data_IF_864673772224
#
_entry.id   IF_864673772224
#
_cell.length_a   1.000
_cell.length_b   1.000
_cell.length_c   1.000
_cell.angle_alpha   90.00
_cell.angle_beta   90.00
_cell.angle_gamma   90.00
#
_symmetry.space_group_name_H-M   'P 1'
#
loop_
_entity.id
_entity.type
_entity.pdbx_description
1 polymer ?
#
# COMPACT_ATOMS: atom_id res chain seq x y z
N UNK A 1 1.14 11.02 27.43
CA UNK A 1 0.11 10.64 26.03
C UNK A 1 0.27 9.36 25.46
N UNK A 2 -0.61 9.15 24.79
CA UNK A 2 -0.32 7.90 24.07
C UNK A 2 0.72 7.71 22.58
N UNK A 3 1.88 7.53 22.67
CA UNK A 3 2.82 8.27 21.30
C UNK A 3 1.69 7.68 19.88
N UNK A 4 1.20 8.45 19.20
CA UNK A 4 1.21 8.31 17.91
C UNK A 4 2.54 8.46 16.69
N UNK A 5 2.43 7.40 16.16
CA UNK A 5 3.72 7.44 15.43
C UNK A 5 3.28 7.73 13.99
N UNK A 6 4.69 8.22 13.22
CA UNK A 6 4.20 9.18 11.93
C UNK A 6 4.76 7.65 10.54
N UNK A 7 4.26 7.20 9.69
CA UNK A 7 4.56 6.64 8.78
C UNK A 7 4.20 7.04 7.32
N UNK A 8 4.89 7.17 6.14
CA UNK A 8 4.43 6.92 4.68
C UNK A 8 3.30 5.93 4.58
N UNK A 9 2.82 5.75 3.50
CA UNK A 9 1.89 4.37 2.76
C UNK A 9 3.55 3.44 2.35
N UNK A 10 4.15 4.24 0.87
CA UNK A 10 5.03 3.16 0.39
C UNK A 10 5.63 4.14 -0.96
N UNK A 11 4.78 4.04 -1.92
CA UNK A 11 5.78 4.96 -3.25
C UNK A 11 5.91 6.63 -3.22
N UNK A 12 7.04 6.80 -4.06
CA UNK A 12 7.41 7.85 -3.85
C UNK A 12 7.63 8.40 -5.28
N UNK A 13 7.27 9.97 -5.46
CA UNK A 13 7.73 10.19 -6.90
C UNK A 13 8.68 9.67 -7.47
N UNK A 14 8.89 9.09 -8.48
CA UNK A 14 10.16 8.45 -9.31
C UNK A 14 11.27 9.52 -10.06
N UNK A 15 12.15 9.70 -9.20
CA UNK A 15 13.52 11.05 -9.55
C UNK A 15 13.48 10.93 -11.17
N UNK A 16 13.19 12.33 -11.73
CA UNK A 16 13.64 12.22 -13.66
C UNK A 16 14.64 11.66 -14.03
N UNK A 17 16.25 12.30 -12.64
CA UNK A 17 17.37 11.78 -13.30
C UNK A 17 17.78 10.35 -13.03
N UNK A 18 16.68 9.09 -12.13
CA UNK A 18 16.49 8.02 -12.08
C UNK A 18 15.84 7.14 -13.24
N UNK A 19 14.80 7.89 -13.91
CA UNK A 19 14.20 7.70 -14.98
C UNK A 19 15.09 8.16 -16.40
N UNK A 20 15.89 9.37 -16.34
CA UNK A 20 16.82 9.58 -17.11
C UNK A 20 18.34 8.75 -17.35
N UNK A 21 18.79 8.13 -16.54
CA UNK A 21 20.06 7.07 -16.35
C UNK A 21 19.74 6.36 -15.10
N UNK A 22 18.76 4.90 -15.86
CA UNK A 22 18.62 4.16 -14.99
C UNK A 22 19.87 3.37 -14.99
N UNK A 23 20.10 2.82 -13.63
CA UNK A 23 21.53 1.99 -13.11
C UNK A 23 20.96 1.46 -11.35
N UNK A 24 21.40 0.49 -11.14
CA UNK A 24 21.77 -0.26 -9.61
C UNK A 24 21.94 0.98 -8.64
N UNK A 25 23.28 1.76 -9.27
CA UNK A 25 23.19 3.22 -8.87
C UNK A 25 22.47 4.34 -8.22
N UNK A 26 22.41 4.19 -9.81
CA UNK A 26 21.38 5.44 -9.35
C UNK A 26 19.80 5.04 -8.71
N UNK A 27 19.55 3.83 -8.74
CA UNK A 27 18.69 3.38 -7.97
C UNK A 27 18.41 3.55 -6.06
N UNK A 28 19.97 2.86 -5.74
CA UNK A 28 20.45 2.91 -4.70
C UNK A 28 20.63 4.59 -3.80
N UNK A 29 20.79 5.19 -5.50
CA UNK A 29 21.54 7.30 -4.95
C UNK A 29 19.60 7.50 -4.32
N UNK A 30 18.71 6.84 -5.38
CA UNK A 30 17.35 7.54 -5.48
C UNK A 30 16.70 7.13 -4.47
N UNK A 31 16.86 6.14 -3.87
CA UNK A 31 16.56 5.21 -2.18
C UNK A 31 16.69 6.07 -1.22
N UNK A 32 17.81 5.88 -1.21
CA UNK A 32 18.77 6.94 -0.02
C UNK A 32 18.73 8.03 0.04
N UNK A 33 18.32 9.45 -0.91
CA UNK A 33 17.44 10.24 -0.97
C UNK A 33 16.05 10.08 -0.52
N UNK A 34 15.43 9.43 -0.87
CA UNK A 34 13.70 9.04 -0.33
C UNK A 34 13.56 9.11 0.97
N UNK A 35 14.50 8.07 1.34
CA UNK A 35 14.67 7.76 2.92
C UNK A 35 15.26 8.66 3.53
N UNK A 36 16.45 9.59 3.49
CA UNK A 36 16.42 10.62 3.96
C UNK A 36 15.35 11.80 4.18
N UNK A 37 14.80 11.96 3.03
CA UNK A 37 13.71 13.10 3.24
C UNK A 37 12.38 12.73 4.24
N UNK A 38 12.18 11.44 4.26
CA UNK A 38 11.68 10.81 5.78
C UNK A 38 12.39 11.07 6.80
N UNK A 39 13.39 10.70 7.05
CA UNK A 39 14.35 10.87 8.23
C UNK A 39 14.25 12.33 8.19
N UNK A 40 14.69 13.03 7.70
CA UNK A 40 14.49 14.52 8.05
C UNK A 40 13.55 15.56 8.47
N UNK A 41 12.21 15.14 7.66
CA UNK A 41 11.40 15.16 8.17
C UNK A 41 10.76 14.40 9.86
N UNK A 42 11.18 13.58 10.43
CA UNK A 42 11.18 13.37 11.25
C UNK A 42 9.89 11.67 11.39
N UNK A 43 9.79 11.62 10.32
CA UNK A 43 8.98 10.29 10.32
C UNK A 43 9.27 8.90 11.20
N UNK A 44 8.81 8.78 11.65
CA UNK A 44 8.83 7.24 12.75
C UNK A 44 8.91 5.99 12.15
N UNK A 45 8.81 5.59 11.04
CA UNK A 45 9.03 4.75 10.55
C UNK A 45 8.81 4.28 8.45
N UNK A 46 9.89 4.71 8.36
CA UNK A 46 10.60 4.69 7.03
C UNK A 46 10.14 3.69 5.73
N UNK A 47 10.06 4.12 4.81
CA UNK A 47 10.05 3.11 3.97
C UNK A 47 11.42 3.31 2.24
N UNK A 48 11.35 2.42 1.17
CA UNK A 48 12.01 2.86 0.00
C UNK A 48 11.63 3.46 -1.24
N UNK A 49 10.54 4.13 -0.71
CA UNK A 49 9.46 5.10 -1.80
C UNK A 49 9.34 3.67 -2.97
N UNK A 50 9.51 2.43 -3.26
CA UNK A 50 9.27 1.69 -3.93
C UNK A 50 9.76 1.97 -5.65
N UNK A 51 10.90 2.98 -5.57
CA UNK A 51 11.33 2.78 -6.68
C UNK A 51 12.37 1.78 -7.35
N UNK A 52 12.54 0.83 -6.82
CA UNK A 52 13.09 -0.72 -7.06
C UNK A 52 12.26 -0.83 -8.25
N UNK A 53 10.73 -1.05 -8.00
CA UNK A 53 9.65 -1.59 -8.67
C UNK A 53 8.98 -0.73 -9.90
N UNK A 54 9.89 0.49 -10.66
CA UNK A 54 9.36 1.28 -11.11
C UNK A 54 10.55 0.82 -12.87
N UNK A 55 9.60 0.14 -13.92
CA UNK A 55 10.08 -0.25 -14.83
C UNK A 55 10.50 0.73 -16.33
N UNK A 56 11.45 1.16 -16.38
CA UNK A 56 11.63 1.96 -17.40
C UNK A 56 11.28 1.40 -18.82
N UNK A 57 11.22 0.46 -19.22
CA UNK A 57 11.35 0.04 -20.38
C UNK A 57 9.96 -0.20 -20.69
N UNK A 58 9.05 -0.61 -19.74
CA UNK A 58 7.61 -0.68 -19.52
C UNK A 58 6.75 0.75 -18.76
N UNK A 59 6.83 1.64 -19.16
CA UNK A 59 6.54 3.14 -18.29
C UNK A 59 4.72 2.38 -18.25
N UNK A 60 3.96 1.58 -18.91
CA UNK A 60 2.64 1.49 -19.15
C UNK A 60 2.80 0.19 -17.82
N UNK A 61 3.35 -0.44 -17.22
CA UNK A 61 2.84 -1.38 -16.16
C UNK A 61 2.92 -0.43 -14.36
N UNK A 62 2.33 -1.03 -13.82
CA UNK A 62 2.62 -0.74 -12.28
C UNK A 62 3.05 -1.64 -11.62
N UNK A 63 3.99 -1.02 -10.86
CA UNK A 63 5.00 -1.33 -9.74
C UNK A 63 4.09 -2.14 -8.45
N UNK A 64 2.73 -1.88 -8.17
CA UNK A 64 2.29 -2.48 -7.47
C UNK A 64 1.62 -4.11 -8.05
N UNK A 65 1.60 -4.26 -9.29
CA UNK A 65 1.06 -5.32 -9.96
C UNK A 65 2.11 -6.20 -10.47
N UNK A 66 2.47 -5.87 -11.70
CA UNK A 66 3.57 -6.11 -12.66
C UNK A 66 4.71 -6.70 -11.84
N UNK A 67 5.28 -6.07 -10.91
CA UNK A 67 6.28 -6.49 -10.03
C UNK A 67 6.42 -7.79 -9.39
N UNK A 68 5.53 -8.03 -9.06
CA UNK A 68 5.27 -8.99 -8.45
C UNK A 68 4.81 -10.47 -9.28
N UNK A 69 3.72 -10.21 -9.90
CA UNK A 69 3.36 -11.30 -11.12
C UNK A 69 3.81 -11.43 -11.99
N UNK A 70 4.81 -10.60 -12.69
CA UNK A 70 5.92 -11.07 -13.73
C UNK A 70 6.91 -12.35 -14.05
N UNK A 71 7.47 -12.20 -12.11
CA UNK A 71 8.51 -12.86 -11.84
C UNK A 71 8.37 -14.40 -11.39
N UNK A 72 6.76 -14.52 -11.32
CA UNK A 72 6.11 -15.58 -10.70
C UNK A 72 6.40 -16.83 -11.54
N UNK A 73 6.27 -18.30 -11.76
CA UNK A 73 6.38 -19.41 -12.59
C UNK A 73 4.51 -19.64 -12.34
N UNK A 74 4.42 -19.98 -13.68
CA UNK A 74 2.55 -20.35 -13.82
C UNK A 74 2.02 -18.80 -14.80
N UNK A 75 2.52 -17.87 -14.48
CA UNK A 75 2.49 -16.21 -14.97
C UNK A 75 2.80 -15.83 -16.70
N UNK A 76 2.13 -16.06 -17.61
CA UNK A 76 2.70 -15.60 -18.81
C UNK A 76 2.16 -14.50 -18.96
N UNK A 77 2.62 -13.61 -20.13
CA UNK A 77 3.05 -12.44 -20.92
C UNK A 77 2.13 -12.37 -22.32
N UNK A 78 2.01 -13.32 -22.57
CA UNK A 78 1.40 -13.67 -23.99
C UNK A 78 -0.18 -13.60 -23.64
N UNK A 79 -0.91 -12.89 -24.84
CA UNK A 79 -2.03 -12.79 -24.81
C UNK A 79 -2.55 -13.07 -26.27
N UNK A 80 -3.76 -13.53 -26.44
CA UNK A 80 -4.74 -13.61 -28.25
C UNK A 80 -5.11 -12.31 -27.69
N UNK A 81 -6.04 -12.26 -29.03
CA UNK A 81 -6.98 -10.90 -29.42
C UNK A 81 -7.91 -10.74 -28.12
N UNK A 82 -8.26 -12.23 -28.08
CA UNK A 82 -9.71 -12.86 -27.83
C UNK A 82 -9.41 -12.78 -26.30
N UNK A 83 -8.38 -12.64 -25.56
CA UNK A 83 -8.48 -12.08 -24.53
C UNK A 83 -8.26 -10.72 -23.94
N UNK A 84 -7.47 -10.20 -24.69
CA UNK A 84 -7.27 -8.83 -24.66
C UNK A 84 -8.77 -8.18 -24.59
N UNK A 85 -9.73 -8.67 -25.54
CA UNK A 85 -10.95 -7.99 -25.55
C UNK A 85 -11.92 -8.51 -24.05
N UNK A 86 -11.66 -9.98 -23.85
CA UNK A 86 -12.44 -10.24 -22.75
C UNK A 86 -11.95 -9.63 -21.69
N UNK A 87 -10.45 -8.90 -20.87
CA UNK A 87 -10.18 -8.34 -20.57
C UNK A 87 -10.34 -7.08 -20.37
N UNK A 88 -10.70 -6.15 -21.29
CA UNK A 88 -11.53 -4.80 -21.30
C UNK A 88 -13.09 -4.91 -21.29
N UNK A 89 -13.48 -6.32 -21.60
CA UNK A 89 -14.64 -6.21 -20.91
C UNK A 89 -15.31 -6.35 -19.50
N UNK A 90 -14.43 -6.61 -19.14
CA UNK A 90 -14.52 -6.90 -17.14
C UNK A 90 -14.97 -5.57 -16.61
N UNK A 91 -15.80 -5.45 -16.19
CA UNK A 91 -16.23 -4.32 -15.16
C UNK A 91 -15.51 -4.39 -13.85
N UNK A 92 -15.27 -3.13 -13.90
CA UNK A 92 -13.88 -2.40 -12.64
C UNK A 92 -12.59 -2.26 -13.15
N UNK A 93 -11.91 -3.06 -14.67
CA UNK A 93 -10.69 -2.69 -15.02
C UNK A 93 -10.76 -1.79 -15.94
N UNK A 94 -11.47 -0.77 -15.85
CA UNK A 94 -11.89 0.28 -17.35
C UNK A 94 -10.58 1.04 -17.14
N UNK A 95 -9.94 1.28 -15.95
CA UNK A 95 -8.43 1.81 -15.58
C UNK A 95 -6.95 0.97 -16.30
N UNK A 96 -7.28 -0.02 -16.51
CA UNK A 96 -6.25 -0.65 -17.52
C UNK A 96 -6.79 -1.27 -18.87
N UNK A 97 -5.44 -1.42 -19.85
CA UNK A 97 -5.89 -1.50 -21.18
C UNK A 97 -5.34 -3.15 -21.78
N UNK A 98 -4.31 -3.66 -20.93
CA UNK A 98 -3.81 -4.79 -20.91
C UNK A 98 -4.00 -5.76 -19.24
N UNK A 99 -4.68 -7.22 -19.12
CA UNK A 99 -4.00 -7.79 -17.99
C UNK A 99 -2.66 -7.70 -18.01
N UNK A 100 -2.42 -8.03 -16.31
CA UNK A 100 -0.81 -7.85 -16.05
C UNK A 100 -0.09 -9.44 -16.49
N UNK A 101 -0.92 -10.69 -16.65
CA UNK A 101 -0.31 -11.80 -16.81
C UNK A 101 -1.64 -12.45 -17.04
N UNK A 102 -1.54 -13.80 -17.72
CA UNK A 102 -2.57 -14.70 -17.50
C UNK A 102 -1.62 -15.91 -16.71
N UNK A 103 -2.90 -16.77 -15.90
CA UNK A 103 -2.31 -17.93 -15.09
C UNK A 103 -2.41 -18.72 -15.82
N UNK A 104 -1.66 -19.80 -16.16
CA UNK A 104 -1.54 -20.90 -16.87
C UNK A 104 -0.92 -22.20 -16.44
N UNK A 105 -0.71 -22.13 -15.32
CA UNK A 105 0.00 -23.38 -14.46
C UNK A 105 0.33 -23.05 -12.97
N UNK A 106 0.87 -23.99 -11.91
CA UNK A 106 0.90 -24.32 -10.84
C UNK A 106 1.40 -22.34 -10.68
N UNK A 107 1.24 -21.69 -9.50
CA UNK A 107 1.87 -20.43 -9.18
C UNK A 107 3.39 -20.83 -8.41
N UNK A 108 4.45 -20.23 -8.98
CA UNK A 108 5.71 -19.95 -7.76
C UNK A 108 6.38 -19.00 -7.89
N UNK A 109 7.04 -18.84 -6.71
CA UNK A 109 7.84 -17.56 -7.06
C UNK A 109 8.55 -16.76 -7.90
N UNK A 110 9.11 -18.32 -8.92
CA UNK A 110 9.88 -18.11 -10.03
C UNK A 110 11.19 -17.08 -9.68
N UNK A 111 11.52 -16.34 -10.20
CA UNK A 111 12.70 -15.54 -10.08
C UNK A 111 12.33 -13.77 -9.05
N UNK A 112 11.35 -13.90 -8.61
CA UNK A 112 10.82 -12.97 -7.01
C UNK A 112 11.48 -12.93 -6.24
N UNK A 113 12.03 -11.79 -5.73
CA UNK A 113 13.30 -12.00 -4.30
C UNK A 113 12.89 -10.68 -4.25
N UNK A 114 11.96 -10.59 -3.05
CA UNK A 114 11.25 -9.59 -2.19
C UNK A 114 12.33 -9.69 -0.64
N UNK A 115 12.88 -10.68 -0.29
CA UNK A 115 14.02 -10.57 0.90
C UNK A 115 15.61 -9.66 0.24
N UNK A 116 15.72 -10.51 -0.49
CA UNK A 116 16.86 -9.50 -1.51
C UNK A 116 16.61 -7.66 -1.88
N UNK A 117 15.12 -7.56 -2.18
CA UNK A 117 14.95 -6.27 -2.45
C UNK A 117 14.09 -5.35 -1.21
N UNK A 118 14.27 -6.05 -0.23
CA UNK A 118 13.90 -5.31 1.31
C UNK A 118 15.34 -5.33 1.66
N UNK A 119 16.01 -6.03 1.95
CA UNK A 119 17.69 -6.20 2.71
C UNK A 119 18.40 -5.25 1.74
N UNK A 120 18.28 -4.48 0.50
CA UNK A 120 19.08 -3.77 -0.29
C UNK A 120 18.65 -2.14 0.12
N UNK A 121 17.30 -2.08 0.54
CA UNK A 121 16.74 -0.86 0.50
C UNK A 121 16.85 -0.48 2.11
N UNK A 122 16.72 -1.67 3.13
CA UNK A 122 16.54 -1.47 4.42
C UNK A 122 18.34 -1.33 4.95
N UNK A 123 19.41 -1.44 4.43
CA UNK A 123 20.55 -1.21 4.84
C UNK A 123 20.84 0.13 4.45
N UNK A 124 19.87 1.11 3.72
CA UNK A 124 20.33 2.25 3.34
C UNK A 124 19.21 3.63 4.42
N UNK A 125 18.34 2.87 5.16
CA UNK A 125 17.44 3.52 6.50
C UNK A 125 18.48 3.44 7.92
N UNK A 126 18.49 4.42 8.69
CA UNK A 126 18.71 4.86 9.98
C UNK A 126 17.78 4.54 10.78
N UNK A 127 16.67 4.90 10.74
CA UNK A 127 15.28 4.66 11.37
C UNK A 127 14.70 3.23 11.25
N UNK A 128 13.55 2.80 11.96
CA UNK A 128 12.87 1.94 11.55
C UNK A 128 12.24 1.64 10.18
N UNK A 129 12.18 0.38 9.76
CA UNK A 129 11.85 0.21 7.78
C UNK A 129 10.91 -0.46 7.75
N UNK A 130 9.96 0.02 6.71
CA UNK A 130 8.34 -0.79 6.53
C UNK A 130 8.95 -1.22 4.92
N UNK A 131 8.82 -2.41 4.66
CA UNK A 131 8.09 -2.96 3.49
C UNK A 131 6.99 -3.43 2.93
N UNK A 132 6.60 -2.77 1.67
CA UNK A 132 5.38 -3.25 1.12
C UNK A 132 5.24 -4.20 0.33
N UNK A 133 4.21 -4.88 0.31
CA UNK A 133 3.96 -5.79 -0.49
C UNK A 133 2.16 -6.04 -1.32
N UNK A 134 2.13 -6.31 -2.93
CA UNK A 134 0.93 -6.16 -2.30
C UNK A 134 -0.18 -6.90 -2.85
N UNK A 135 -1.43 -6.92 -2.12
CA UNK A 135 -2.20 -7.75 -1.28
C UNK A 135 -2.66 -9.05 -2.38
N UNK A 136 -2.96 -10.21 -2.14
CA UNK A 136 -3.65 -11.32 -2.37
C UNK A 136 -4.80 -11.03 -3.58
N UNK A 137 -5.49 -10.39 -3.09
CA UNK A 137 -7.15 -9.86 -3.41
C UNK A 137 -6.52 -9.38 -4.84
N UNK A 138 -6.17 -8.41 -4.34
CA UNK A 138 -5.82 -7.52 -5.50
C UNK A 138 -5.02 -7.55 -6.94
N UNK A 139 -3.89 -8.70 -6.56
CA UNK A 139 -3.16 -9.53 -7.72
C UNK A 139 -4.16 -10.73 -8.10
N UNK A 140 -5.26 -11.23 -7.42
CA UNK A 140 -6.10 -12.00 -8.04
C UNK A 140 -7.05 -11.36 -8.84
N UNK A 141 -7.36 -10.01 -8.67
CA UNK A 141 -8.67 -9.34 -9.30
C UNK A 141 -7.81 -9.38 -10.20
N UNK A 142 -7.10 -8.31 -11.19
CA UNK A 142 -6.21 -8.19 -11.89
C UNK A 142 -5.62 -9.21 -13.05
N UNK A 143 -5.53 -10.48 -12.62
CA UNK A 143 -4.55 -11.76 -13.31
C UNK A 143 -6.03 -12.36 -14.05
N UNK A 144 -5.66 -12.42 -15.60
CA UNK A 144 -6.45 -13.58 -15.80
C UNK A 144 -6.10 -14.78 -15.31
N UNK A 145 -7.38 -15.63 -15.29
CA UNK A 145 -6.82 -16.98 -14.67
C UNK A 145 -7.51 -18.29 -16.19
N UNK A 146 -6.61 -19.04 -15.97
CA UNK A 146 -7.13 -20.44 -16.89
C UNK A 146 -6.33 -21.48 -16.31
N UNK A 147 -6.05 -21.34 -14.71
CA UNK A 147 -5.53 -22.81 -14.26
C UNK A 147 -6.39 -22.76 -12.94
N UNK A 148 -6.39 -21.88 -12.06
CA UNK A 148 -7.45 -22.21 -11.01
C UNK A 148 -8.79 -22.46 -11.06
N UNK A 149 -9.51 -22.75 -10.32
CA UNK A 149 -11.20 -23.19 -10.66
C UNK A 149 -11.93 -21.77 -10.44
N UNK A 150 -11.38 -21.06 -9.08
CA UNK A 150 -12.07 -19.60 -9.23
C UNK A 150 -10.99 -18.66 -8.35
N UNK A 151 -11.53 -17.20 -8.35
CA UNK A 151 -10.57 -16.14 -7.71
C UNK A 151 -10.30 -16.38 -6.26
N UNK A 152 -11.03 -16.32 -5.60
CA UNK A 152 -10.37 -17.45 -4.22
C UNK A 152 -9.44 -17.95 -3.85
N UNK A 153 -9.32 -19.75 -5.04
CA UNK A 153 -8.19 -20.08 -5.02
C UNK A 153 -7.21 -19.71 -5.50
N UNK A 154 -7.42 -18.85 -6.65
CA UNK A 154 -5.90 -18.06 -7.01
C UNK A 154 -5.65 -17.08 -5.75
N UNK A 155 -6.66 -16.52 -5.73
CA UNK A 155 -6.25 -15.75 -4.06
C UNK A 155 -5.13 -16.42 -2.82
N UNK A 156 -5.85 -17.41 -3.08
CA UNK A 156 -4.87 -18.37 -1.83
C UNK A 156 -3.76 -18.90 -2.57
N UNK A 157 -3.28 -19.26 -3.76
CA UNK A 157 -2.33 -19.77 -4.34
C UNK A 157 -1.26 -18.62 -4.18
N UNK A 158 -1.55 -17.22 -4.68
CA UNK A 158 -0.76 -16.03 -4.41
C UNK A 158 -0.01 -15.66 -2.87
N UNK A 159 -1.34 -16.22 -2.66
CA UNK A 159 -1.12 -15.98 -0.77
C UNK A 159 0.09 -16.71 -0.17
N UNK A 160 0.20 -18.13 -1.14
CA UNK A 160 1.41 -19.24 -0.25
C UNK A 160 2.33 -18.08 -0.90
N UNK A 161 2.79 -17.87 -2.32
CA UNK A 161 3.74 -17.73 -2.98
C UNK A 161 4.05 -16.63 -2.30
N UNK A 162 3.00 -15.31 -1.77
CA UNK A 162 3.73 -13.88 -1.02
C UNK A 162 4.54 -14.12 0.59
N UNK A 163 3.30 -15.34 0.97
CA UNK A 163 4.17 -15.81 2.54
C UNK A 163 5.16 -16.49 2.39
N UNK A 164 5.62 -17.25 1.38
CA UNK A 164 6.86 -17.72 1.43
C UNK A 164 8.45 -17.03 1.03
N UNK A 165 7.62 -15.65 0.48
CA UNK A 165 8.84 -14.46 0.38
C UNK A 165 8.78 -13.27 1.85
N UNK A 166 7.64 -13.15 2.24
CA UNK A 166 7.42 -12.58 3.37
C UNK A 166 8.17 -12.70 4.71
N UNK A 167 7.93 -14.04 5.09
CA UNK A 167 8.47 -14.85 5.96
C UNK A 167 10.48 -15.02 5.88
N UNK A 168 10.95 -14.14 5.12
CA UNK A 168 12.08 -13.96 5.12
C UNK A 168 12.83 -12.37 4.68
N UNK A 169 11.01 -11.67 5.04
CA UNK A 169 11.68 -10.25 4.86
C UNK A 169 12.70 -9.75 6.06
N UNK A 170 13.65 -9.04 6.56
CA UNK A 170 13.99 -8.13 7.24
C UNK A 170 13.58 -6.65 7.27
N UNK A 171 12.24 -6.60 8.14
CA UNK A 171 11.85 -5.02 8.11
C UNK A 171 11.14 -5.05 9.51
N UNK A 172 11.17 -3.60 9.88
CA UNK A 172 10.78 -3.75 11.03
C UNK A 172 8.85 -3.73 11.36
N UNK A 173 8.25 -3.22 10.25
CA UNK A 173 6.99 -3.07 9.69
C UNK A 173 7.46 -4.03 8.26
N UNK A 174 6.00 -4.95 7.68
CA UNK A 174 5.56 -5.32 6.68
C UNK A 174 4.17 -4.91 6.33
N UNK A 175 3.65 -3.88 5.63
CA UNK A 175 2.45 -3.66 5.12
C UNK A 175 2.23 -4.40 3.86
N UNK A 176 0.89 -5.05 4.09
CA UNK A 176 0.18 -5.62 2.69
C UNK A 176 -0.97 -4.42 2.16
N UNK A 177 -0.65 -4.10 0.76
CA UNK A 177 -1.44 -3.36 0.10
C UNK A 177 -2.58 -3.69 -0.62
N UNK A 178 -3.85 -3.03 -0.26
CA UNK A 178 -5.15 -4.05 -0.73
C UNK A 178 -5.86 -2.77 -1.02
N UNK A 179 -6.21 -2.32 -2.60
CA UNK A 179 -6.75 -1.22 -2.92
C UNK A 179 -7.96 -1.92 -3.65
N UNK A 180 -8.70 -3.33 -4.14
CA UNK A 180 -9.63 -3.61 -4.61
C UNK A 180 -10.65 -3.87 -3.67
N UNK A 181 -10.72 -4.40 -2.68
CA UNK A 181 -11.51 -4.77 -1.62
C UNK A 181 -12.43 -3.60 -1.33
N UNK A 182 -12.68 -2.75 -1.83
CA UNK A 182 -13.70 -1.65 -0.74
C UNK A 182 -14.46 -1.33 -2.00
N UNK A 183 -13.76 -1.80 -3.13
CA UNK A 183 -15.02 -2.14 -4.46
C UNK A 183 -15.96 -3.41 -4.13
N UNK A 184 -15.29 -4.25 -3.57
CA UNK A 184 -15.76 -5.52 -3.62
C UNK A 184 -15.64 -5.87 -1.79
N UNK A 185 -16.92 -5.22 -1.19
CA UNK A 185 -16.73 -5.47 0.23
C UNK A 185 -17.87 -6.96 0.51
N UNK A 186 -18.35 -7.32 -0.64
CA UNK A 186 -18.88 -8.88 -0.41
C UNK A 186 -17.97 -10.21 -0.53
N UNK A 187 -16.90 -9.87 -0.67
CA UNK A 187 -15.63 -11.17 -1.03
C UNK A 187 -14.66 -10.56 0.02
N UNK A 188 -14.78 -10.26 1.41
CA UNK A 188 -14.83 -10.08 2.67
C UNK A 188 -14.21 -11.44 3.32
N UNK A 189 -14.74 -12.34 3.57
CA UNK A 189 -14.38 -13.49 3.63
C UNK A 189 -13.10 -14.37 3.32
N UNK A 190 -13.21 -14.57 1.98
CA UNK A 190 -11.76 -14.88 1.40
C UNK A 190 -11.09 -14.09 1.37
N UNK A 191 -11.03 -12.87 0.96
CA UNK A 191 -9.90 -11.98 1.05
C UNK A 191 -9.38 -11.76 2.31
N UNK A 192 -10.15 -11.68 3.56
CA UNK A 192 -9.04 -11.97 4.70
C UNK A 192 -8.62 -13.23 4.96
N UNK A 193 -9.43 -14.45 4.71
CA UNK A 193 -8.30 -15.68 4.96
C UNK A 193 -7.14 -15.83 3.76
N UNK A 194 -7.10 -14.94 3.03
CA UNK A 194 -6.13 -15.19 1.84
C UNK A 194 -4.98 -13.96 2.38
N UNK A 195 -5.32 -12.76 2.65
CA UNK A 195 -4.55 -11.90 2.98
C UNK A 195 -3.89 -12.33 4.27
N UNK A 196 -4.32 -12.92 5.09
CA UNK A 196 -3.99 -13.54 7.00
C UNK A 196 -2.94 -14.67 6.85
N UNK A 197 -3.22 -15.28 5.38
CA UNK A 197 -2.04 -16.59 5.25
C UNK A 197 -0.16 -15.39 5.00
N UNK A 198 -0.52 -14.53 4.43
CA UNK A 198 0.46 -13.82 4.66
C UNK A 198 1.15 -12.74 5.78
N UNK A 199 0.25 -12.37 6.29
CA UNK A 199 -0.10 -11.55 7.73
C UNK A 199 1.02 -12.83 8.44
N UNK A 200 0.33 -13.63 8.76
CA UNK A 200 1.03 -14.95 9.57
C UNK A 200 2.04 -15.18 9.48
N UNK A 201 2.75 -14.62 8.20
CA UNK A 201 4.12 -15.33 7.47
C UNK A 201 5.03 -14.21 8.41
N UNK A 202 4.66 -12.95 8.68
CA UNK A 202 5.35 -11.73 8.96
C UNK A 202 5.91 -11.71 10.49
N UNK A 203 7.82 -11.47 10.13
CA UNK A 203 8.73 -11.13 11.55
C UNK A 203 8.88 -10.33 12.18
N UNK A 204 8.32 -9.29 11.71
CA UNK A 204 8.05 -8.06 12.17
C UNK A 204 6.65 -7.45 12.27
N UNK A 205 6.37 -6.22 12.08
CA UNK A 205 5.13 -5.84 12.73
C UNK A 205 4.18 -6.16 11.58
N UNK A 206 3.15 -6.66 11.52
CA UNK A 206 2.34 -6.80 10.32
C UNK A 206 1.32 -5.46 10.07
N UNK A 207 0.95 -5.28 8.91
CA UNK A 207 0.13 -3.67 8.89
C UNK A 207 -0.39 -3.77 7.46
N UNK A 208 -1.64 -3.52 6.97
CA UNK A 208 -2.73 -3.66 6.38
C UNK A 208 -3.12 -2.26 5.68
N UNK A 209 -2.70 -1.52 4.50
CA UNK A 209 -3.10 -0.63 3.63
C UNK A 209 -4.83 -1.09 2.92
N UNK A 210 -4.74 -0.38 3.79
CA UNK A 210 -6.31 0.04 2.25
C UNK A 210 -6.80 1.04 1.86
N UNK A 211 -7.10 1.83 0.34
CA UNK A 211 -7.56 2.83 0.19
C UNK A 211 -8.67 2.45 -1.11
N UNK A 212 -9.56 3.45 -1.43
CA UNK A 212 -10.03 3.27 -2.74
C UNK A 212 -9.61 3.55 -3.81
N UNK A 213 -8.36 3.52 -4.03
CA UNK A 213 -7.24 3.71 -5.31
C UNK A 213 -6.87 4.95 -5.54
N UNK A 214 -5.59 4.81 -5.92
CA UNK A 214 -5.05 6.22 -6.07
C UNK A 214 -4.64 5.62 -8.07
N UNK A 215 -5.54 6.19 -9.10
CA UNK A 215 -4.92 6.04 -10.19
C UNK A 215 -5.79 6.97 -10.85
N UNK A 216 -4.38 8.01 -11.82
CA UNK A 216 -4.37 9.85 -11.61
C UNK A 216 -4.82 10.35 -10.70
N UNK A 217 -4.58 9.74 -9.16
CA UNK A 217 -5.56 11.12 -8.20
C UNK A 217 -6.34 11.30 -7.96
N UNK A 218 -7.49 10.04 -8.44
CA UNK A 218 -8.43 9.79 -8.43
C UNK A 218 -9.05 8.19 -7.59
N UNK A 219 -9.77 8.19 -7.18
CA UNK A 219 -10.17 7.15 -6.57
C UNK A 219 -10.89 6.16 -7.32
N UNK A 220 -10.73 4.64 -8.01
CA UNK A 220 -10.93 4.04 -8.64
C UNK A 220 -11.94 3.11 -8.02
N UNK A 221 -12.04 2.62 -6.93
CA UNK A 221 -13.13 1.79 -6.38
C UNK A 221 -14.14 2.69 -5.76
N UNK A 222 -15.19 2.42 -5.35
CA UNK A 222 -16.44 3.11 -5.34
C UNK A 222 -17.01 2.13 -3.82
N UNK A 223 -17.13 2.54 -2.28
CA UNK A 223 -17.57 2.20 -1.63
C UNK A 223 -17.78 3.14 0.01
N UNK A 224 -17.86 2.61 1.17
CA UNK A 224 -17.81 3.13 2.23
C UNK A 224 -16.87 2.37 3.13
N UNK A 225 -16.78 3.15 4.39
CA UNK A 225 -15.73 2.38 5.69
C UNK A 225 -16.80 1.38 6.19
N UNK A 226 -17.91 1.68 6.72
CA UNK A 226 -18.94 0.99 7.29
C UNK A 226 -18.93 -0.64 6.99
N UNK A 227 -19.27 -0.47 5.24
CA UNK A 227 -18.76 -1.98 4.49
C UNK A 227 -17.56 -2.85 4.63
N UNK A 228 -16.87 -2.02 5.24
CA UNK A 228 -15.35 -3.14 5.59
C UNK A 228 -15.12 -3.45 6.74
N UNK A 229 -15.69 -2.87 8.08
CA UNK A 229 -15.54 -3.04 9.17
C UNK A 229 -15.22 -4.51 9.39
N UNK A 230 -16.26 -5.47 8.77
CA UNK A 230 -15.87 -6.85 9.19
C UNK A 230 -14.82 -7.61 8.49
N UNK A 231 -14.00 -7.12 7.38
CA UNK A 231 -13.10 -7.32 7.16
C UNK A 231 -12.05 -6.83 8.17
N UNK A 232 -11.67 -5.41 8.35
CA UNK A 232 -11.17 -4.84 8.98
C UNK A 232 -10.84 -5.88 10.67
N UNK A 233 -11.79 -6.57 11.06
CA UNK A 233 -11.90 -7.08 11.89
C UNK A 233 -11.76 -8.91 12.39
N UNK A 234 -11.35 -9.23 10.73
CA UNK A 234 -11.01 -10.26 10.68
C UNK A 234 -9.32 -10.21 10.57
N UNK A 235 -8.57 -9.28 10.10
CA UNK A 235 -6.82 -9.46 9.72
C UNK A 235 -6.63 -9.75 10.83
N UNK A 236 -5.29 -10.75 10.61
CA UNK A 236 -4.40 -10.62 11.57
C UNK A 236 -3.32 -9.55 11.67
N UNK A 237 -3.69 -8.63 11.68
CA UNK A 237 -2.89 -7.09 11.68
C UNK A 237 -2.73 -6.46 13.02
N UNK A 238 -1.61 -5.67 13.32
CA UNK A 238 -1.28 -5.13 14.85
C UNK A 238 -1.97 -4.07 14.10
N UNK A 239 -1.63 -3.34 12.61
CA UNK A 239 -2.68 -1.99 12.48
C UNK A 239 -3.23 -2.12 11.14
N UNK A 240 -3.92 -1.15 10.69
CA UNK A 240 -4.37 -0.53 9.78
C UNK A 240 -3.93 1.00 9.16
N UNK A 241 -3.86 1.11 8.07
CA UNK A 241 -3.30 2.04 7.38
C UNK A 241 -4.65 3.12 6.54
N UNK A 242 -5.05 3.57 6.59
CA UNK A 242 -6.40 3.88 5.90
C UNK A 242 -6.16 5.25 5.34
N UNK A 243 -7.23 5.30 3.84
CA UNK A 243 -7.54 6.47 3.38
C UNK A 243 -8.70 7.60 4.03
N UNK A 244 -8.44 8.44 5.35
CA UNK A 244 -9.58 9.32 5.81
C UNK A 244 -9.69 10.87 5.43
N UNK A 245 -8.54 11.19 4.78
CA UNK A 245 -8.52 12.39 4.69
C UNK A 245 -9.28 13.42 3.17
N UNK A 246 -9.42 12.47 2.51
CA UNK A 246 -10.13 12.56 1.69
C UNK A 246 -11.40 12.12 1.02
N UNK A 247 -11.77 11.21 2.25
CA UNK A 247 -13.39 10.94 2.66
C UNK A 247 -14.07 11.80 3.16
N UNK A 248 -15.14 11.54 3.23
CA UNK A 248 -16.16 12.57 3.91
C UNK A 248 -16.06 11.87 5.63
N UNK A 249 -15.93 13.48 6.35
CA UNK A 249 -15.74 12.94 8.17
C UNK A 249 -16.50 11.70 8.58
N UNK A 250 -17.80 11.94 8.47
CA UNK A 250 -18.88 11.17 8.95
C UNK A 250 -18.45 10.05 8.70
N UNK A 251 -17.90 9.23 8.10
CA UNK A 251 -17.16 7.69 7.75
C UNK A 251 -16.55 7.38 8.76
N UNK A 252 -15.83 8.67 9.54
CA UNK A 252 -14.81 8.15 10.86
C UNK A 252 -15.71 7.32 11.81
N UNK A 253 -16.96 7.66 11.53
CA UNK A 253 -17.92 6.71 12.69
C UNK A 253 -18.03 5.07 12.51
N UNK A 254 -17.73 4.73 11.85
CA UNK A 254 -17.45 3.33 11.50
C UNK A 254 -16.72 2.90 12.00
N UNK A 255 -15.24 3.59 12.48
CA UNK A 255 -14.00 2.72 12.96
C UNK A 255 -14.60 2.73 14.52
N UNK A 256 -15.62 3.22 15.10
CA UNK A 256 -16.11 2.65 16.74
C UNK A 256 -16.12 1.24 16.75
N UNK A 257 -16.42 0.63 15.68
CA UNK A 257 -16.45 -0.98 15.54
C UNK A 257 -15.00 -1.72 15.72
N UNK A 258 -14.25 -0.84 15.15
CA UNK A 258 -13.25 -1.33 14.78
C UNK A 258 -12.41 -2.44 16.20
N UNK A 259 -11.92 -3.35 16.14
CA UNK A 259 -11.77 -4.38 17.11
C UNK A 259 -10.70 -3.54 18.09
N UNK A 260 -9.99 -3.41 19.20
CA UNK A 260 -9.70 -2.36 20.27
C UNK A 260 -7.96 -3.13 19.66
N UNK A 261 -8.06 -4.80 19.56
CA UNK A 261 -6.72 -4.83 19.02
C UNK A 261 -5.95 -4.58 18.00
N UNK A 262 -6.72 -4.07 17.33
CA UNK A 262 -6.37 -3.11 15.85
C UNK A 262 -6.15 -1.97 16.18
N UNK A 263 -4.77 -1.39 15.78
CA UNK A 263 -3.89 -0.33 15.64
C UNK A 263 -4.77 0.61 14.60
N UNK A 264 -5.21 1.73 14.57
CA UNK A 264 -5.67 2.67 13.64
C UNK A 264 -5.16 3.65 13.47
N UNK A 265 -4.64 3.34 12.06
CA UNK A 265 -4.17 4.39 11.45
C UNK A 265 -4.75 5.01 10.56
N UNK A 266 -4.94 6.55 10.82
CA UNK A 266 -5.36 7.31 10.56
C UNK A 266 -4.60 8.56 9.17
N UNK A 267 -5.22 8.31 7.70
CA UNK A 267 -5.02 9.32 6.82
C UNK A 267 -5.29 10.66 6.94
N UNK A 268 -4.17 11.55 7.28
CA UNK A 268 -4.20 12.98 7.35
C UNK A 268 -4.01 13.61 6.62
N UNK A 269 -3.41 13.28 5.30
CA UNK A 269 -2.72 14.04 4.23
C UNK A 269 -3.34 13.21 3.20
N UNK A 270 -4.14 14.33 2.18
CA UNK A 270 -4.90 13.98 0.77
C UNK A 270 -3.95 13.98 -0.15
N UNK A 271 -3.84 12.73 -1.01
CA UNK A 271 -2.60 12.81 -1.76
C UNK A 271 -3.15 13.17 -3.30
N UNK A 272 -4.29 13.03 -3.30
CA UNK A 272 -5.56 13.26 -4.61
C UNK A 272 -5.33 14.84 -5.26
N UNK A 273 -5.10 15.75 -3.76
CA UNK A 273 -4.76 16.89 -4.51
C UNK A 273 -3.72 17.71 -3.92
N UNK A 274 -3.28 18.82 -4.85
CA UNK A 274 -1.62 19.59 -4.81
C UNK A 274 -1.35 20.63 -3.54
N UNK A 275 -2.20 20.75 -3.18
CA UNK A 275 -2.12 21.56 -1.95
C UNK A 275 -1.71 21.02 -0.75
N UNK A 276 -0.89 21.82 -0.34
CA UNK A 276 -0.14 20.97 0.83
C UNK A 276 -0.89 21.37 2.57
N UNK A 277 -1.39 20.50 2.71
CA UNK A 277 -2.41 20.26 4.23
C UNK A 277 -0.79 21.58 5.36
N UNK A 278 -1.73 22.19 5.98
CA UNK A 278 -0.77 22.83 7.03
C UNK A 278 -0.63 22.22 8.52
N UNK A 279 0.04 22.11 8.98
CA UNK A 279 0.30 21.46 10.40
C UNK A 279 -0.76 21.47 11.25
N UNK A 280 -1.52 22.72 11.28
CA UNK A 280 -2.79 23.23 12.20
C UNK A 280 -3.80 21.88 11.32
N UNK A 281 -4.33 21.98 10.34
CA UNK A 281 -4.93 21.15 9.50
C UNK A 281 -4.81 19.66 10.00
N UNK A 282 -3.75 19.20 10.01
CA UNK A 282 -3.28 18.19 9.98
C UNK A 282 -3.48 17.66 11.30
N UNK A 283 -3.45 18.33 12.65
CA UNK A 283 -4.01 18.58 13.41
C UNK A 283 -4.74 18.20 14.14
N UNK A 284 -5.76 19.53 13.57
CA UNK A 284 -7.43 19.29 13.47
C UNK A 284 -8.22 18.08 13.09
N UNK A 285 -7.77 17.23 12.17
CA UNK A 285 -7.59 15.90 11.54
C UNK A 285 -7.43 15.34 12.67
N UNK A 286 -6.15 15.28 13.18
CA UNK A 286 -6.09 14.21 14.19
C UNK A 286 -7.21 14.40 15.61
N UNK A 287 -7.44 15.68 15.74
CA UNK A 287 -8.20 15.90 16.89
C UNK A 287 -9.31 15.54 16.97
N UNK A 288 -10.19 15.75 15.67
CA UNK A 288 -11.65 15.22 15.12
C UNK A 288 -11.65 13.92 14.70
N UNK A 289 -11.19 12.87 14.41
CA UNK A 289 -11.00 12.05 14.49
C UNK A 289 -10.88 11.27 15.86
N UNK A 290 -9.85 11.80 16.70
CA UNK A 290 -9.91 11.24 18.19
C UNK A 290 -11.20 11.65 19.10
N UNK A 291 -11.91 12.49 19.08
CA UNK A 291 -13.39 12.88 19.47
C UNK A 291 -14.41 11.55 18.85
N UNK A 292 -14.15 11.22 17.62
CA UNK A 292 -15.10 10.12 17.30
C UNK A 292 -14.97 8.41 17.48
N UNK A 293 -13.42 8.16 17.17
CA UNK A 293 -13.05 6.80 17.84
C UNK A 293 -12.27 6.44 19.24
N UNK A 294 -12.31 7.94 19.95
CA UNK A 294 -11.84 7.78 21.31
C UNK A 294 -10.74 7.72 21.45
N UNK A 295 -10.31 8.62 22.87
CA UNK A 295 -8.90 8.95 23.24
C UNK A 295 -7.73 7.83 23.21
N UNK A 296 -7.23 7.55 22.35
CA UNK A 296 -5.60 6.41 22.69
C UNK A 296 -6.05 5.49 21.60
N UNK A 297 -6.96 5.72 20.71
CA UNK A 297 -7.63 4.88 19.35
C UNK A 297 -6.43 4.98 17.88
N UNK A 298 -6.20 5.92 17.79
CA UNK A 298 -5.31 6.08 16.72
C UNK A 298 -4.34 6.51 17.30
N UNK A 299 -3.28 5.01 16.45
CA UNK A 299 -1.84 4.67 16.78
C UNK A 299 -1.07 5.04 16.08
N UNK A 300 -1.30 5.31 14.82
CA UNK A 300 -0.43 5.90 13.68
C UNK A 300 -1.34 6.97 13.06
N UNK A 301 -0.76 7.56 12.24
CA UNK A 301 -0.89 8.70 11.34
C UNK A 301 0.05 8.87 9.93
N UNK A 302 -0.52 9.21 8.76
CA UNK A 302 -0.35 8.44 7.70
C UNK A 302 -0.88 9.21 6.70
N UNK A 303 -0.26 9.57 5.10
CA UNK A 303 -0.77 10.14 3.93
C UNK A 303 -2.25 8.96 3.68
N UNK A 304 -3.22 9.57 2.97
CA UNK A 304 -4.44 8.60 2.46
C UNK A 304 -3.97 7.76 1.55
N UNK A 305 -2.69 7.40 0.66
CA UNK A 305 -2.15 6.37 0.26
C UNK A 305 -0.55 6.98 -0.30
N UNK A 306 -0.37 6.22 -1.35
CA UNK A 306 1.38 6.50 -1.99
C UNK A 306 1.42 7.79 -2.89
N UNK A 307 2.58 8.72 -2.67
CA UNK A 307 3.11 9.50 -3.37
C UNK A 307 3.40 9.82 -5.02
N UNK A 308 3.15 8.53 -5.62
CA UNK A 308 3.80 8.14 -6.87
C UNK A 308 3.92 9.55 -8.03
N UNK A 309 2.04 9.95 -7.77
CA UNK A 309 1.61 10.84 -8.52
C UNK A 309 2.08 12.12 -8.27
N UNK A 310 2.38 12.47 -6.97
CA UNK A 310 2.70 13.97 -6.57
C UNK A 310 4.00 14.29 -7.73
N UNK A 311 4.33 15.61 -7.50
CA UNK A 311 5.56 16.20 -7.27
C UNK A 311 6.29 15.94 -6.45
N UNK A 312 7.44 15.95 -6.91
CA UNK A 312 8.33 15.77 -5.35
C UNK A 312 8.37 17.01 -4.57
N UNK A 313 8.40 17.80 -5.21
CA UNK A 313 8.44 19.39 -4.10
C UNK A 313 6.71 19.42 -3.58
N UNK A 314 6.02 18.97 -3.63
CA UNK A 314 4.96 18.81 -2.64
C UNK A 314 4.62 17.47 -1.95
N UNK A 315 5.01 16.06 -2.33
CA UNK A 315 5.24 14.84 -1.64
C UNK A 315 6.34 15.14 -0.54
N UNK A 316 7.53 16.06 -0.62
CA UNK A 316 8.42 16.40 0.10
C UNK A 316 7.66 17.54 1.44
N UNK A 317 7.05 18.52 1.37
CA UNK A 317 6.25 19.20 2.08
C UNK A 317 4.68 18.74 2.66
N UNK A 318 4.19 17.44 1.82
CA UNK A 318 2.99 17.01 2.89
C UNK A 318 3.62 16.13 3.62
N UNK A 319 5.02 15.26 3.25
CA UNK A 319 5.54 14.60 4.20
C UNK A 319 6.23 15.13 5.51
N UNK A 320 6.22 16.58 5.49
CA UNK A 320 7.02 17.24 6.59
C UNK A 320 5.76 17.90 7.70
N UNK A 321 4.85 17.87 6.76
CA UNK A 321 3.16 18.82 7.22
C UNK A 321 2.93 17.80 8.14
N UNK A 322 2.33 15.97 8.08
CA UNK A 322 2.46 15.18 8.37
C UNK A 322 2.87 14.47 9.79
N UNK A 323 4.12 15.27 9.88
CA UNK A 323 5.27 14.39 11.00
C UNK A 323 5.58 16.27 12.16
N UNK A 324 5.35 17.71 11.41
CA UNK A 324 4.66 18.96 12.11
C UNK A 324 3.44 18.72 13.01
N UNK A 325 2.31 18.04 11.93
CA UNK A 325 0.71 18.36 12.79
C UNK A 325 0.29 17.17 13.75
N UNK A 326 1.05 16.11 13.61
CA UNK A 326 1.24 15.11 14.57
C UNK A 326 2.00 15.41 15.95
N UNK A 327 3.13 16.15 15.96
CA UNK A 327 3.89 16.96 16.95
C UNK A 327 2.88 18.17 17.46
N UNK A 328 2.63 19.04 16.75
CA UNK A 328 1.30 20.36 17.12
C UNK A 328 0.17 19.43 17.55
N UNK A 329 -0.31 18.30 17.44
CA UNK A 329 -1.37 17.61 18.20
C UNK A 329 -0.95 17.41 19.55
N UNK A 330 -0.07 16.70 19.39
CA UNK A 330 0.71 16.11 21.02
C UNK A 330 1.25 16.84 21.80
N UNK A 331 1.06 18.47 21.29
CA UNK A 331 1.75 19.64 22.24
C UNK A 331 3.53 19.53 22.71
N UNK A 332 3.84 18.55 21.36
CA UNK A 332 5.51 18.49 20.76
C UNK A 332 6.01 20.53 20.16
N UNK A 333 7.11 20.63 20.38
CA UNK A 333 8.12 21.72 19.70
C UNK A 333 8.97 21.34 18.91
#
# INVERSE_FOLDING_TARGET
>A
MPRIRTTVVGSYPVPDWLVANPSEQALADATRVVIGIQEQAGVDVVCDGELSRFDINHPETNGMIEYFVRPMDGVTQRFSFDELIAYRSKSGMKFRTRPPGTVVGPLGHGSLDLPLACSRAKALATKPFKFTVTGPHMLAKTLMDKHYRDTPELAHALADVLASQVRHLDADVVQIDEANLPGHPEEWQWAASAINRVLDAVKGIPAVHLCFGNYGGQSVQKGTWDKLIRYLNALHADHVVLECAHRPPEELRAFADLDPRIGFGLGVIDIKVNTVETPEIVAKRIEAAARIVGDGRIKWVNPDCGFWMNKRSIADRKIASLVQGRDLFLGRE
#
